data_IF_226370644668
#
_entry.id   IF_226370644668
#
_cell.length_a   1.000
_cell.length_b   1.000
_cell.length_c   1.000
_cell.angle_alpha   90.00
_cell.angle_beta   90.00
_cell.angle_gamma   90.00
#
_symmetry.space_group_name_H-M   'P 1'
#
loop_
_entity.id
_entity.type
_entity.pdbx_description
1 polymer ?
#
# COMPACT_ATOMS: atom_id res chain seq x y z
N UNK A 1 -7.39 16.99 -26.16
CA UNK A 1 -6.42 16.62 -25.15
C UNK A 1 -6.04 15.04 -25.81
N UNK A 2 -4.60 15.04 -25.56
CA UNK A 2 -4.10 13.88 -26.49
C UNK A 2 -3.79 12.55 -25.12
N UNK A 3 -4.43 11.48 -25.32
CA UNK A 3 -4.50 10.31 -24.84
C UNK A 3 -2.97 9.61 -24.53
N UNK A 4 -2.40 10.43 -23.87
CA UNK A 4 -1.09 9.81 -23.89
C UNK A 4 -1.08 8.28 -23.46
N UNK A 5 0.01 7.16 -23.54
CA UNK A 5 0.21 5.99 -23.82
C UNK A 5 1.60 5.54 -22.35
N UNK A 6 1.68 4.64 -22.59
CA UNK A 6 2.75 4.48 -22.04
C UNK A 6 4.45 4.46 -22.36
N UNK A 7 3.86 4.96 -23.77
CA UNK A 7 5.29 4.52 -24.87
C UNK A 7 5.72 6.30 -24.78
N UNK A 8 4.86 7.38 -24.60
CA UNK A 8 5.12 8.72 -24.77
C UNK A 8 5.53 9.24 -23.28
N UNK A 9 5.41 8.27 -22.19
CA UNK A 9 5.92 8.76 -20.95
C UNK A 9 7.74 8.23 -20.93
N UNK A 10 8.17 7.73 -22.39
CA UNK A 10 9.49 7.35 -21.96
C UNK A 10 10.25 8.74 -22.88
N UNK A 11 9.09 9.53 -23.38
CA UNK A 11 9.43 11.42 -23.78
C UNK A 11 10.65 11.94 -22.46
N UNK A 12 11.63 12.06 -22.78
CA UNK A 12 12.90 12.60 -21.81
C UNK A 12 12.11 13.86 -20.96
N UNK A 13 11.04 14.50 -22.22
CA UNK A 13 10.73 16.01 -21.67
C UNK A 13 9.58 15.77 -20.43
N UNK A 14 8.47 14.78 -20.93
CA UNK A 14 7.54 14.16 -19.65
C UNK A 14 8.15 13.65 -18.67
N UNK A 15 9.39 13.27 -18.55
CA UNK A 15 9.90 12.67 -17.15
C UNK A 15 11.13 13.66 -16.73
N UNK A 16 11.55 14.37 -17.44
CA UNK A 16 12.38 15.47 -16.80
C UNK A 16 10.58 16.46 -16.18
N UNK A 17 9.42 16.42 -16.52
CA UNK A 17 8.84 17.34 -15.60
C UNK A 17 7.94 16.59 -14.64
N UNK A 18 7.69 15.30 -14.73
CA UNK A 18 7.52 14.59 -13.19
C UNK A 18 8.63 14.99 -12.33
N UNK A 19 9.86 14.99 -12.45
CA UNK A 19 10.76 15.08 -11.91
C UNK A 19 10.76 16.65 -10.94
N UNK A 20 10.50 17.64 -11.93
CA UNK A 20 10.46 19.10 -11.71
C UNK A 20 9.06 19.06 -10.61
N UNK A 21 7.48 18.53 -11.34
CA UNK A 21 6.71 18.35 -10.36
C UNK A 21 7.08 17.85 -8.94
N UNK A 22 7.69 16.51 -9.05
CA UNK A 22 8.19 15.75 -7.11
C UNK A 22 9.01 16.78 -6.69
N UNK A 23 9.90 17.74 -7.09
CA UNK A 23 10.41 18.37 -6.51
C UNK A 23 9.54 19.98 -6.30
N UNK A 24 8.63 20.61 -6.86
CA UNK A 24 8.32 21.65 -6.37
C UNK A 24 7.23 21.41 -5.41
N UNK A 25 6.27 20.01 -5.24
CA UNK A 25 5.69 19.35 -4.20
C UNK A 25 6.13 19.27 -2.90
N UNK A 26 7.67 18.56 -3.53
CA UNK A 26 8.43 18.63 -1.69
C UNK A 26 8.92 19.92 -1.05
N UNK A 27 9.15 20.37 -2.08
CA UNK A 27 9.80 21.91 -1.86
C UNK A 27 8.41 22.90 -0.76
N UNK A 28 7.36 22.86 -1.46
CA UNK A 28 6.24 23.61 -0.95
C UNK A 28 5.88 23.11 0.31
N UNK A 29 6.20 21.75 0.45
CA UNK A 29 5.71 20.95 2.03
C UNK A 29 6.81 20.92 2.93
N UNK A 30 8.17 21.88 3.09
CA UNK A 30 8.92 21.74 3.51
C UNK A 30 10.20 20.38 4.20
N UNK A 31 9.44 19.33 3.62
CA UNK A 31 9.54 17.81 4.05
C UNK A 31 10.22 17.50 2.65
N UNK A 32 11.17 16.94 2.52
CA UNK A 32 11.87 16.87 1.47
C UNK A 32 11.81 14.99 1.08
N UNK A 33 11.53 14.09 2.43
CA UNK A 33 11.56 12.89 2.33
C UNK A 33 10.60 11.62 2.50
N UNK A 34 8.84 12.54 3.19
CA UNK A 34 8.09 11.75 3.35
C UNK A 34 6.93 11.61 2.54
N UNK A 35 6.31 10.31 2.12
CA UNK A 35 5.11 10.17 2.54
C UNK A 35 3.90 11.27 1.74
N UNK A 36 4.09 11.93 0.81
CA UNK A 36 3.87 12.85 -0.21
C UNK A 36 3.52 12.36 -1.30
N UNK A 37 3.21 11.18 -2.06
CA UNK A 37 3.01 10.56 -3.10
C UNK A 37 1.59 10.92 -3.47
N UNK A 38 0.37 11.36 -2.78
CA UNK A 38 -0.63 11.59 -2.95
C UNK A 38 -1.12 12.82 -3.94
N UNK A 39 0.22 14.10 -3.10
CA UNK A 39 0.29 15.40 -3.33
C UNK A 39 1.07 15.71 -4.41
N UNK A 40 2.29 14.42 -4.51
CA UNK A 40 2.58 14.46 -6.63
C UNK A 40 1.55 13.44 -7.17
N UNK A 41 1.03 12.57 -7.12
CA UNK A 41 -0.24 12.10 -7.64
C UNK A 41 -1.57 12.70 -8.09
N UNK A 42 -1.77 13.97 -7.08
CA UNK A 42 -2.79 15.12 -7.38
C UNK A 42 -2.08 16.00 -8.54
N UNK A 43 -0.65 16.62 -8.14
CA UNK A 43 -0.02 16.97 -9.22
C UNK A 43 -0.01 16.69 -10.57
N UNK A 44 0.34 15.58 -11.09
CA UNK A 44 0.29 15.01 -11.97
C UNK A 44 -1.12 14.65 -12.37
N UNK A 45 -2.09 14.47 -11.94
CA UNK A 45 -3.56 14.70 -12.53
C UNK A 45 -3.38 15.83 -13.17
N UNK A 46 -3.37 16.90 -11.92
CA UNK A 46 -3.66 18.08 -12.43
C UNK A 46 -2.87 19.01 -13.74
N UNK A 47 -1.48 18.49 -13.78
CA UNK A 47 -0.79 18.75 -15.32
C UNK A 47 -1.40 17.90 -16.73
N UNK A 48 -1.05 16.49 -16.03
CA UNK A 48 -1.57 15.50 -17.60
C UNK A 48 -2.84 15.28 -17.68
N UNK A 49 -3.45 14.93 -17.07
CA UNK A 49 -4.73 14.83 -16.79
C UNK A 49 -4.84 12.92 -16.27
N UNK A 50 -3.53 12.49 -15.37
CA UNK A 50 -3.72 11.42 -15.21
C UNK A 50 -4.50 10.76 -14.15
N UNK A 51 -5.18 10.16 -14.03
CA UNK A 51 -5.80 9.29 -13.24
C UNK A 51 -5.30 9.32 -11.52
N UNK A 52 -5.40 10.15 -10.55
CA UNK A 52 -4.45 10.04 -9.37
C UNK A 52 -5.34 8.61 -8.84
N UNK A 53 -4.58 7.81 -8.55
CA UNK A 53 -5.10 6.50 -7.25
C UNK A 53 -4.37 5.86 -6.03
N UNK A 54 -5.28 5.20 -5.29
CA UNK A 54 -4.59 5.13 -4.29
C UNK A 54 -4.84 3.77 -3.67
N UNK A 55 -4.17 2.95 -2.52
CA UNK A 55 -3.90 1.75 -2.07
C UNK A 55 -3.21 1.47 -2.17
N UNK A 56 -2.88 0.07 -1.76
CA UNK A 56 -1.77 -0.57 -1.47
C UNK A 56 -0.53 -0.81 -2.23
N UNK A 57 0.76 -1.16 -1.84
CA UNK A 57 1.65 -1.12 -2.80
C UNK A 57 2.71 -2.76 -1.94
N UNK A 58 2.63 -3.59 -2.92
CA UNK A 58 3.39 -4.58 -2.34
C UNK A 58 4.96 -4.96 -3.09
N UNK A 59 6.39 -4.63 -1.88
CA UNK A 59 7.19 -4.48 -2.49
C UNK A 59 8.25 -5.85 -2.73
N UNK A 60 9.43 -5.91 -3.13
CA UNK A 60 9.72 -6.93 -3.72
C UNK A 60 10.52 -7.50 -2.66
N UNK A 61 10.83 -7.33 -1.74
CA UNK A 61 10.94 -7.97 -0.59
C UNK A 61 10.01 -8.63 0.55
N UNK A 62 8.69 -8.59 -0.04
CA UNK A 62 7.25 -8.91 0.64
C UNK A 62 6.50 -8.04 1.45
N UNK A 63 7.59 -7.18 1.92
CA UNK A 63 6.69 -6.22 2.35
C UNK A 63 5.58 -5.16 1.98
N UNK A 64 4.83 -4.45 2.45
CA UNK A 64 3.55 -3.63 1.72
C UNK A 64 3.59 -2.64 2.34
N UNK A 65 3.47 -1.47 1.28
CA UNK A 65 3.08 0.29 1.55
C UNK A 65 1.83 0.32 1.90
N UNK A 66 1.06 0.26 2.98
CA UNK A 66 -0.42 0.27 2.99
C UNK A 66 -1.30 1.41 3.25
N UNK A 67 -0.73 2.52 2.80
CA UNK A 67 -0.86 3.35 1.68
C UNK A 67 0.04 3.98 0.59
N UNK A 68 -0.24 3.91 -0.37
CA UNK A 68 0.45 4.67 -2.08
C UNK A 68 -0.53 5.12 -2.92
N UNK A 69 0.36 5.91 -3.42
CA UNK A 69 -0.60 6.71 -4.42
C UNK A 69 0.36 6.70 -5.79
N UNK A 70 -0.07 6.41 -7.07
CA UNK A 70 -0.05 6.28 -8.15
C UNK A 70 -0.99 7.49 -9.16
N UNK A 71 -0.36 6.99 -10.29
CA UNK A 71 -1.53 7.69 -11.45
C UNK A 71 -1.72 6.71 -12.75
N UNK A 72 -2.82 6.61 -13.01
CA UNK A 72 -3.05 5.55 -14.74
C UNK A 72 -3.57 5.97 -15.60
N UNK A 73 -3.00 6.02 -16.46
CA UNK A 73 -2.96 6.65 -17.92
C UNK A 73 -4.27 6.16 -18.63
N UNK A 74 -4.68 6.59 -19.80
CA UNK A 74 -5.67 6.28 -20.16
C UNK A 74 -6.13 4.47 -20.77
N UNK A 75 -4.67 3.77 -21.21
CA UNK A 75 -4.37 2.22 -22.15
C UNK A 75 -4.33 1.78 -20.80
N UNK A 76 -4.69 2.13 -19.33
CA UNK A 76 -4.50 1.64 -17.86
C UNK A 76 -3.01 1.49 -17.60
N UNK A 77 -2.09 1.81 -18.37
CA UNK A 77 -0.31 2.00 -17.49
C UNK A 77 -0.62 2.56 -16.48
N UNK A 78 0.51 2.10 -15.31
CA UNK A 78 0.61 2.52 -14.39
C UNK A 78 1.42 3.24 -14.24
N UNK A 79 1.69 4.58 -13.37
CA UNK A 79 2.46 5.44 -13.10
C UNK A 79 2.65 5.70 -11.91
N UNK A 80 4.16 5.21 -11.32
CA UNK A 80 4.50 5.68 -10.44
C UNK A 80 5.61 6.39 -9.88
N UNK A 81 5.04 7.83 -10.02
CA UNK A 81 6.47 9.09 -9.75
C UNK A 81 7.13 8.98 -8.19
N UNK A 82 6.80 8.22 -7.76
CA UNK A 82 6.95 8.14 -5.73
C UNK A 82 7.62 6.78 -5.61
N UNK A 83 7.73 5.74 -6.69
CA UNK A 83 8.29 4.70 -6.34
C UNK A 83 9.97 5.18 -5.83
N UNK A 84 10.72 5.91 -6.19
CA UNK A 84 11.82 6.44 -5.18
C UNK A 84 11.69 6.25 -3.35
N UNK A 85 10.95 6.42 -3.03
CA UNK A 85 10.01 6.15 -1.37
C UNK A 85 10.55 5.26 -1.22
N UNK A 86 10.91 4.07 -1.89
CA UNK A 86 10.87 2.72 -1.78
C UNK A 86 12.62 2.13 -1.93
N UNK A 87 13.30 2.95 -2.67
CA UNK A 87 14.57 2.48 -2.87
C UNK A 87 14.85 1.47 -3.67
N UNK A 88 15.69 0.10 -3.51
CA UNK A 88 16.00 -0.41 -3.60
C UNK A 88 14.75 -1.91 -3.63
N UNK A 89 13.69 -1.40 -2.70
CA UNK A 89 12.93 -1.85 -2.45
C UNK A 89 11.76 -1.89 -3.54
N UNK A 90 11.75 -1.66 -4.38
CA UNK A 90 11.11 -1.29 -5.99
C UNK A 90 11.62 -0.97 -7.23
N UNK A 91 10.66 -0.82 -8.28
CA UNK A 91 11.42 -1.09 -9.37
C UNK A 91 12.20 -0.16 -10.07
N UNK A 92 12.42 0.91 -9.23
CA UNK A 92 13.58 2.23 -9.90
C UNK A 92 12.43 3.64 -9.04
N UNK A 93 13.19 4.92 -9.51
CA UNK A 93 12.67 5.88 -8.88
C UNK A 93 11.32 6.75 -9.40
N UNK A 94 11.22 6.64 -11.06
CA UNK A 94 9.63 6.55 -11.46
C UNK A 94 9.39 5.33 -12.34
N UNK A 95 8.52 4.73 -11.94
CA UNK A 95 8.15 3.78 -12.54
C UNK A 95 6.84 3.62 -13.36
N UNK A 96 6.95 2.83 -14.53
CA UNK A 96 5.31 2.58 -15.41
C UNK A 96 5.38 1.24 -15.36
N UNK A 97 4.27 0.52 -15.22
CA UNK A 97 4.04 -0.69 -15.48
C UNK A 97 2.25 -0.87 -16.29
N UNK A 98 2.56 -1.38 -17.43
CA UNK A 98 1.88 -1.67 -18.58
C UNK A 98 0.84 -2.70 -17.92
N UNK A 99 -0.71 -2.27 -17.53
CA UNK A 99 -1.31 -3.21 -17.41
C UNK A 99 -1.35 -4.99 -17.51
N UNK A 100 -0.80 -5.49 -18.65
CA UNK A 100 -0.32 -6.95 -18.70
C UNK A 100 0.93 -7.53 -18.20
N UNK A 101 1.67 -6.40 -17.49
CA UNK A 101 2.73 -7.33 -16.19
C UNK A 101 2.01 -7.87 -15.16
N UNK A 102 2.70 -9.09 -14.80
CA UNK A 102 2.76 -9.25 -14.04
C UNK A 102 3.10 -8.15 -12.43
N UNK A 103 3.64 -7.13 -12.59
CA UNK A 103 4.08 -6.33 -11.20
C UNK A 103 3.01 -5.54 -11.86
N UNK A 104 1.89 -5.36 -12.59
CA UNK A 104 0.87 -4.42 -12.03
C UNK A 104 -0.26 -5.42 -10.98
N UNK A 105 -0.23 -6.75 -10.30
CA UNK A 105 -0.59 -7.26 -9.30
C UNK A 105 0.23 -6.82 -8.26
N UNK A 106 1.15 -5.95 -8.27
CA UNK A 106 1.69 -5.44 -6.74
C UNK A 106 0.99 -4.11 -6.28
N UNK A 107 -0.02 -3.86 -7.40
CA UNK A 107 -0.34 -2.13 -7.48
C UNK A 107 -2.17 -2.78 -6.82
N UNK A 108 -2.13 -2.44 -5.75
CA UNK A 108 -4.06 -3.08 -5.19
C UNK A 108 -4.52 -1.23 -4.85
N UNK A 109 -5.71 -1.10 -5.89
CA UNK A 109 -6.66 -0.05 -5.80
C UNK A 109 -7.33 0.07 -4.83
N UNK A 110 -8.14 1.20 -3.99
CA UNK A 110 -8.66 1.35 -3.24
C UNK A 110 -9.45 -0.09 -2.71
N UNK A 111 -8.45 -0.55 -2.06
CA UNK A 111 -8.85 -2.30 -0.98
C UNK A 111 -9.98 -1.28 -0.11
N UNK A 112 -11.19 -2.78 -0.50
CA UNK A 112 -12.55 -2.70 0.20
C UNK A 112 -12.09 -2.47 1.39
N UNK A 113 -13.57 -1.71 2.06
CA UNK A 113 -13.36 -1.32 3.54
C UNK A 113 -14.01 -2.68 4.20
N UNK A 114 -13.90 -3.76 5.55
CA UNK A 114 -14.46 -4.63 6.09
C UNK A 114 -14.40 -4.44 7.38
N UNK A 115 -15.66 -4.83 8.06
CA UNK A 115 -16.06 -5.24 9.38
C UNK A 115 -15.72 -6.18 9.27
N UNK A 116 -14.88 -6.43 10.93
CA UNK A 116 -14.25 -7.79 11.37
C UNK A 116 -15.38 -8.24 12.50
N UNK A 117 -16.23 -8.96 12.26
CA UNK A 117 -17.09 -9.50 13.87
C UNK A 117 -16.41 -10.59 13.94
N UNK A 118 -15.53 -10.49 15.57
CA UNK A 118 -14.85 -11.46 16.48
C UNK A 118 -15.99 -11.76 16.64
N UNK A 119 -16.18 -13.31 16.68
CA UNK A 119 -17.72 -13.63 17.32
C UNK A 119 -16.86 -13.73 19.09
N UNK A 120 -17.90 -13.36 19.53
CA UNK A 120 -16.94 -13.64 21.23
C UNK A 120 -17.20 -15.24 21.33
N UNK A 121 -16.60 -16.06 21.57
CA UNK A 121 -15.97 -17.11 21.67
C UNK A 121 -16.22 -17.13 23.38
N UNK A 122 -16.99 -18.16 24.06
CA UNK A 122 -17.38 -17.78 25.28
C UNK A 122 -15.77 -18.25 26.42
N UNK A 123 -15.27 -16.89 26.64
CA UNK A 123 -14.29 -17.11 27.14
C UNK A 123 -13.12 -18.23 27.66
N UNK A 124 -13.08 -18.78 26.91
CA UNK A 124 -12.25 -19.99 26.54
C UNK A 124 -11.67 -20.21 24.78
N UNK A 125 -10.32 -19.43 24.80
CA UNK A 125 -9.53 -20.35 24.36
C UNK A 125 -9.51 -20.45 22.14
N UNK A 126 -10.65 -20.52 21.98
CA UNK A 126 -10.44 -20.73 19.84
C UNK A 126 -11.42 -19.48 19.58
N UNK A 127 -11.29 -18.66 18.65
CA UNK A 127 -12.01 -17.94 17.84
C UNK A 127 -12.64 -18.89 16.57
N UNK A 128 -13.90 -19.58 17.03
CA UNK A 128 -14.64 -20.19 16.17
C UNK A 128 -14.88 -19.82 14.52
N UNK A 129 -14.98 -18.63 14.37
CA UNK A 129 -15.19 -18.04 12.96
C UNK A 129 -15.20 -16.40 13.43
N UNK A 130 -14.79 -15.60 12.34
CA UNK A 130 -14.86 -14.47 12.04
C UNK A 130 -16.11 -14.13 10.64
N UNK A 131 -16.70 -13.09 10.66
CA UNK A 131 -17.51 -12.81 9.88
C UNK A 131 -16.83 -11.36 9.62
N UNK A 132 -16.56 -11.15 8.37
CA UNK A 132 -16.51 -10.06 7.30
C UNK A 132 -17.13 -9.59 6.48
N UNK A 133 -18.40 -8.21 6.99
CA UNK A 133 -19.16 -7.52 6.28
C UNK A 133 -18.26 -6.43 5.64
N UNK A 134 -19.03 -6.39 3.94
CA UNK A 134 -19.00 -4.78 3.52
C UNK A 134 -19.64 -4.81 2.19
N UNK A 135 -20.32 -3.62 2.49
CA UNK A 135 -21.69 -3.18 1.30
C UNK A 135 -22.39 -4.02 0.44
N UNK A 136 -23.00 -5.32 2.40
CA UNK A 136 -23.94 -6.36 1.95
C UNK A 136 -22.84 -7.79 1.74
N UNK A 137 -21.81 -7.94 1.12
CA UNK A 137 -21.37 -9.32 0.94
C UNK A 137 -20.94 -9.28 2.44
N UNK A 138 -21.28 -10.92 2.35
CA UNK A 138 -20.47 -11.29 4.09
C UNK A 138 -19.81 -12.35 3.96
N UNK A 139 -18.56 -12.84 4.37
CA UNK A 139 -17.52 -14.04 4.53
C UNK A 139 -17.44 -13.80 6.14
N UNK A 140 -17.28 -16.04 6.18
CA UNK A 140 -17.31 -16.15 7.24
C UNK A 140 -16.01 -16.91 7.17
N UNK A 141 -14.76 -16.46 8.19
CA UNK A 141 -13.55 -16.97 8.08
C UNK A 141 -13.26 -17.85 9.31
N UNK A 142 -13.10 -19.04 8.58
CA UNK A 142 -12.83 -20.13 10.26
C UNK A 142 -10.89 -20.57 10.05
N UNK A 143 -10.44 -20.83 11.36
CA UNK A 143 -9.23 -21.09 11.43
C UNK A 143 -8.81 -22.20 10.60
N UNK A 144 -8.02 -22.36 9.21
CA UNK A 144 -7.24 -23.70 8.94
C UNK A 144 -6.38 -24.63 9.73
N UNK A 145 -5.90 -23.89 10.61
CA UNK A 145 -5.09 -24.84 11.53
C UNK A 145 -5.95 -24.24 13.10
N UNK A 146 -6.81 -25.41 13.48
CA UNK A 146 -6.79 -25.08 15.19
C UNK A 146 -6.09 -24.68 16.19
N UNK A 147 -4.47 -25.34 16.05
CA UNK A 147 -3.27 -25.28 17.26
C UNK A 147 -3.25 -23.26 17.15
N UNK A 148 -3.16 -22.96 16.07
CA UNK A 148 -2.98 -21.38 15.68
C UNK A 148 -3.57 -21.23 15.18
N UNK A 149 -4.76 -20.47 16.05
CA UNK A 149 -6.11 -20.40 14.98
C UNK A 149 -6.08 -18.70 14.85
N UNK A 150 -5.17 -17.97 15.46
CA UNK A 150 -5.08 -16.25 15.26
C UNK A 150 -4.37 -16.23 14.26
N UNK A 151 -2.89 -16.46 13.50
CA UNK A 151 -2.34 -16.39 12.62
C UNK A 151 -3.07 -17.10 11.49
N UNK A 152 -3.66 -18.26 11.71
CA UNK A 152 -4.93 -18.46 10.32
C UNK A 152 -5.94 -17.81 10.14
N UNK A 153 -6.78 -17.33 11.12
CA UNK A 153 -7.74 -16.21 10.82
C UNK A 153 -6.75 -14.98 10.15
N UNK A 154 -6.01 -14.63 10.22
CA UNK A 154 -4.84 -13.42 10.25
C UNK A 154 -4.95 -13.35 8.28
N UNK A 155 -4.22 -14.70 7.97
CA UNK A 155 -3.90 -14.97 6.79
C UNK A 155 -4.78 -15.02 5.58
N UNK A 156 -6.29 -15.41 6.17
CA UNK A 156 -7.52 -15.39 5.54
C UNK A 156 -8.00 -14.14 5.95
N UNK A 157 -7.78 -13.37 6.53
CA UNK A 157 -8.30 -11.86 6.69
C UNK A 157 -7.41 -10.96 5.80
N UNK A 158 -6.37 -11.07 5.59
CA UNK A 158 -5.09 -10.87 4.64
C UNK A 158 -5.18 -10.63 3.40
N UNK A 159 -5.77 -11.89 3.32
CA UNK A 159 -5.73 -12.64 1.47
C UNK A 159 -7.09 -12.08 1.07
N UNK A 160 -8.30 -11.86 1.84
CA UNK A 160 -9.38 -11.50 1.97
C UNK A 160 -9.29 -9.80 1.43
N UNK A 161 -8.45 -9.20 2.07
CA UNK A 161 -8.42 -7.66 2.02
C UNK A 161 -7.12 -7.15 1.05
N UNK A 162 -6.42 -8.20 0.46
CA UNK A 162 -5.24 -7.98 -0.33
C UNK A 162 -5.29 -9.13 -1.71
N UNK A 163 -5.86 -9.88 -1.62
CA UNK A 163 -5.43 -11.39 -2.28
C UNK A 163 -4.06 -11.53 -2.25
N UNK A 164 -2.96 -11.09 -1.47
CA UNK A 164 -1.85 -11.74 -1.36
C UNK A 164 -1.29 -12.68 -0.26
N UNK A 165 -0.69 -13.68 -0.87
CA UNK A 165 -0.04 -14.49 0.50
C UNK A 165 1.16 -12.85 0.99
N UNK A 166 1.35 -12.93 2.62
CA UNK A 166 2.05 -12.07 3.25
C UNK A 166 2.84 -13.13 3.60
N UNK A 167 3.86 -12.32 4.39
CA UNK A 167 5.17 -13.01 5.27
C UNK A 167 4.49 -13.28 6.29
N UNK A 168 4.99 -13.73 6.81
CA UNK A 168 4.66 -14.43 8.85
C UNK A 168 4.64 -13.50 9.45
N UNK A 169 5.62 -12.62 8.95
CA UNK A 169 5.83 -11.52 10.34
C UNK A 169 4.59 -10.55 10.37
N UNK A 170 3.77 -10.42 8.97
CA UNK A 170 2.42 -9.45 8.75
C UNK A 170 1.35 -10.05 9.32
N UNK A 171 1.59 -11.34 9.29
CA UNK A 171 0.48 -12.27 9.75
C UNK A 171 0.59 -12.41 11.11
N UNK A 172 1.32 -12.77 11.77
CA UNK A 172 2.10 -12.69 13.11
C UNK A 172 1.45 -11.30 13.79
N UNK A 173 1.67 -10.07 13.43
CA UNK A 173 1.24 -8.42 13.73
C UNK A 173 -0.59 -8.90 13.50
N UNK A 174 -0.60 -9.40 12.67
CA UNK A 174 -2.29 -8.89 12.19
C UNK A 174 -2.80 -9.77 13.33
N UNK A 175 -2.66 -11.10 13.68
CA UNK A 175 -2.84 -12.02 14.31
C UNK A 175 -3.10 -11.55 16.23
N UNK A 176 -2.13 -11.03 16.41
CA UNK A 176 -1.71 -10.19 17.90
C UNK A 176 -3.26 -8.96 17.72
N UNK A 177 -2.98 -8.28 16.47
CA UNK A 177 -4.04 -7.34 16.54
C UNK A 177 -5.35 -7.52 16.81
N UNK A 178 -5.77 -8.93 16.18
CA UNK A 178 -7.29 -9.51 15.99
C UNK A 178 -7.38 -10.00 18.01
N UNK A 179 -6.34 -10.56 18.01
CA UNK A 179 -6.92 -11.09 18.99
C UNK A 179 -7.06 -10.46 20.62
N UNK A 180 -6.09 -9.26 20.55
CA UNK A 180 -6.40 -7.96 21.46
C UNK A 180 -7.74 -7.63 20.85
N UNK A 181 -7.96 -7.17 19.93
CA UNK A 181 -9.14 -6.68 20.00
C UNK A 181 -10.42 -7.10 19.79
N UNK A 182 -10.22 -8.88 20.18
CA UNK A 182 -11.53 -9.56 20.50
C UNK A 182 -11.73 -9.65 21.90
N UNK A 183 -10.57 -9.00 23.12
CA UNK A 183 -10.43 -9.26 24.39
C UNK A 183 -11.10 -8.06 24.35
N UNK A 184 -11.71 -6.77 23.77
CA UNK A 184 -11.81 -5.13 24.12
C UNK A 184 -13.41 -5.21 23.65
N UNK A 185 -13.75 -5.81 22.17
CA UNK A 185 -14.65 -5.26 21.29
C UNK A 185 -14.56 -6.76 20.56
N UNK A 186 -16.43 -6.52 19.71
CA UNK A 186 -16.22 -7.62 19.11
C UNK A 186 -16.54 -7.07 17.47
N UNK A 187 -16.16 -5.76 17.33
CA UNK A 187 -16.22 -5.72 16.35
C UNK A 187 -14.66 -4.66 15.61
N UNK A 188 -13.83 -4.90 14.69
CA UNK A 188 -12.83 -4.37 14.32
C UNK A 188 -12.78 -3.63 12.45
N UNK A 189 -12.76 -2.89 12.44
CA UNK A 189 -12.50 -2.34 10.85
C UNK A 189 -11.40 -2.66 10.45
N UNK A 190 -11.35 -2.77 9.19
CA UNK A 190 -9.69 -3.26 8.39
C UNK A 190 -8.34 -2.21 8.68
N UNK A 191 -9.48 -0.63 8.35
CA UNK A 191 -8.81 0.33 8.92
C UNK A 191 -7.94 0.36 10.59
N UNK A 192 -8.78 -0.09 11.41
CA UNK A 192 -7.80 -0.63 12.59
C UNK A 192 -7.00 -1.58 12.47
N UNK A 193 -7.20 -2.91 11.84
CA UNK A 193 -6.37 -3.57 11.45
C UNK A 193 -5.08 -3.28 10.96
N UNK A 194 -4.76 -2.45 9.93
CA UNK A 194 -4.22 -1.97 9.12
C UNK A 194 -3.05 -0.81 9.62
N UNK A 195 -3.66 -0.34 10.45
CA UNK A 195 -2.99 0.85 11.14
C UNK A 195 -1.72 0.42 11.93
N UNK A 196 -1.39 -1.04 12.77
CA UNK A 196 -0.16 -1.55 13.30
C UNK A 196 0.61 -1.59 11.84
N UNK A 197 0.39 -2.39 11.04
CA UNK A 197 0.45 -3.08 9.73
C UNK A 197 1.33 -1.56 9.03
N UNK A 198 1.18 -0.60 8.50
CA UNK A 198 1.51 0.14 8.64
C UNK A 198 2.95 0.85 9.11
N UNK A 199 2.37 1.12 10.53
CA UNK A 199 3.20 1.60 11.19
C UNK A 199 4.98 0.70 11.49
N UNK A 200 4.46 -1.05 10.97
CA UNK A 200 5.51 -1.45 11.04
C UNK A 200 6.26 -1.77 9.51
N UNK A 201 5.31 -1.32 8.84
CA UNK A 201 5.91 -0.70 7.29
C UNK A 201 6.67 0.15 7.44
N UNK A 202 6.52 1.54 8.10
CA UNK A 202 7.23 3.03 7.99
C UNK A 202 8.47 2.50 8.84
N UNK A 203 8.60 1.70 9.83
CA UNK A 203 9.45 1.13 10.54
C UNK A 203 10.49 0.41 9.88
N UNK A 204 10.16 -0.67 8.77
CA UNK A 204 11.04 -1.31 7.99
C UNK A 204 11.40 -0.45 6.78
N UNK A 205 10.69 0.46 6.08
CA UNK A 205 11.32 1.31 5.15
C UNK A 205 12.29 2.34 5.54
N UNK A 206 12.10 2.73 7.01
CA UNK A 206 12.95 3.61 7.97
C UNK A 206 14.22 2.83 8.88
N UNK A 207 14.52 1.65 8.78
CA UNK A 207 15.35 1.16 9.06
C UNK A 207 16.40 0.60 7.99
N UNK A 208 15.84 1.00 6.84
CA UNK A 208 16.98 0.53 5.54
C UNK A 208 17.59 1.64 5.20
N UNK A 209 16.98 2.82 5.31
CA UNK A 209 17.97 4.30 5.05
C UNK A 209 18.69 4.87 5.93
N UNK A 210 20.02 5.27 5.39
CA UNK A 210 20.85 5.57 5.86
C UNK A 210 20.93 7.39 5.17
N UNK A 211 19.76 8.28 5.59
CA UNK A 211 20.17 9.37 4.98
C UNK A 211 18.79 10.05 4.16
N UNK A 212 18.24 11.23 4.20
CA UNK A 212 17.33 12.15 3.21
C UNK A 212 17.33 11.56 2.42
N UNK A 213 16.75 10.89 1.17
CA UNK A 213 17.05 10.78 0.21
C UNK A 213 16.49 11.56 -1.55
N UNK A 214 17.78 12.83 -0.97
CA UNK A 214 17.50 13.22 -2.49
C UNK A 214 18.30 13.34 -3.45
N UNK A 215 17.63 12.84 -4.32
CA UNK A 215 18.90 12.50 -5.47
C UNK A 215 19.76 13.47 -5.95
N UNK A 216 21.17 12.76 -6.06
CA UNK A 216 21.96 14.03 -6.02
C UNK A 216 22.14 15.17 -6.95
N UNK A 217 21.01 15.23 -8.17
CA UNK A 217 21.01 16.11 -8.49
C UNK A 217 19.96 17.28 -8.20
N UNK A 218 19.35 16.94 -6.72
CA UNK A 218 18.73 18.17 -5.83
C UNK A 218 19.73 18.72 -4.99
N UNK A 219 20.81 18.27 -4.55
CA UNK A 219 21.50 18.53 -3.64
C UNK A 219 21.46 19.92 -4.25
N UNK A 220 21.54 21.24 -3.23
CA UNK A 220 22.17 22.64 -3.76
C UNK A 220 23.91 21.97 -3.88
N UNK A 221 24.25 23.20 -5.00
CA UNK A 221 26.00 23.41 -5.11
C UNK A 221 26.10 23.69 -3.99
N UNK A 222 26.69 22.95 -3.36
CA UNK A 222 28.25 23.51 -2.19
C UNK A 222 29.07 24.58 -2.96
#
# INVERSE_FOLDING_TARGET
>A
MTTATGDDLMDSAVLRRIYELRAEVRFRDARPNDGRCGHVSGALEAEFGWEAQSGYLRLLDGTVSWVHCWNRLADGTIVDATADQFQDLWLGDVVTVHPSSPMAANYLHAPRGWDLHLGRGSMGEHPGRLKCVSDGDVHILGPDDPDHPWPSLARAVLRLLTGWNLTDDLVELAARSLRARAGTSDVMSTAELTRPLLTASIQHLGRRGNRPWIAEEFLEPI
#
